data_IF_344175765420
#
_entry.id   IF_344175765420
#
_cell.length_a   1.000
_cell.length_b   1.000
_cell.length_c   1.000
_cell.angle_alpha   90.00
_cell.angle_beta   90.00
_cell.angle_gamma   90.00
#
_symmetry.space_group_name_H-M   'P 1'
#
loop_
_entity.id
_entity.type
_entity.pdbx_description
1 polymer ?
#
# COMPACT_ATOMS: atom_id res chain seq x y z
N UNK A 1 -13.48 11.96 -6.45
CA UNK A 1 -12.75 11.16 -7.44
C UNK A 1 -11.27 11.45 -7.18
N UNK A 2 -10.13 10.77 -6.58
CA UNK A 2 -8.16 11.22 -6.54
C UNK A 2 -7.90 9.79 -6.83
N UNK A 3 -6.92 9.76 -7.42
CA UNK A 3 -5.33 9.34 -6.88
C UNK A 3 -5.05 8.97 -5.88
N UNK A 4 -4.99 7.58 -5.19
CA UNK A 4 -4.26 7.64 -4.24
C UNK A 4 -3.22 6.40 -4.09
N UNK A 5 -1.93 6.58 -4.05
CA UNK A 5 -0.54 5.96 -4.13
C UNK A 5 -0.53 5.18 -2.88
N UNK A 6 -0.22 3.54 -2.99
CA UNK A 6 -0.29 3.18 -2.40
C UNK A 6 1.31 2.10 -2.28
N UNK A 7 1.92 1.81 -1.23
CA UNK A 7 3.45 1.73 -1.65
C UNK A 7 3.58 0.50 -0.91
N UNK A 8 3.39 -0.38 -1.09
CA UNK A 8 3.35 -2.16 -0.27
C UNK A 8 4.87 -2.18 0.18
N UNK A 9 5.29 -2.07 0.92
CA UNK A 9 6.92 -2.80 1.95
C UNK A 9 6.44 -4.41 2.42
N UNK A 10 7.46 -4.82 2.52
CA UNK A 10 7.73 -6.33 2.76
C UNK A 10 7.11 -6.28 4.32
N UNK A 11 5.64 -7.03 4.59
CA UNK A 11 5.40 -6.98 5.53
C UNK A 11 4.44 -8.47 5.53
N UNK A 12 4.10 -8.99 6.43
CA UNK A 12 3.66 -10.28 6.76
C UNK A 12 1.69 -9.69 6.33
N UNK A 13 1.04 -10.37 5.65
CA UNK A 13 -0.22 -9.87 5.40
C UNK A 13 -0.82 -9.10 3.83
N UNK A 14 0.06 -9.22 2.70
CA UNK A 14 -0.07 -8.51 2.13
C UNK A 14 -0.75 -9.12 0.95
N UNK A 15 -0.89 -10.89 1.27
CA UNK A 15 -1.93 -11.41 0.58
C UNK A 15 -3.39 -10.69 0.64
N UNK A 16 -3.73 -10.31 1.65
CA UNK A 16 -4.69 -9.06 1.70
C UNK A 16 -5.14 -8.08 1.36
N UNK A 17 -4.04 -7.17 0.98
CA UNK A 17 -4.24 -6.02 0.15
C UNK A 17 -4.86 -5.31 -0.62
N UNK A 18 -5.18 -6.54 -1.88
CA UNK A 18 -6.90 -6.36 -2.54
C UNK A 18 -8.02 -6.04 -1.49
N UNK A 19 -7.97 -7.32 -0.75
CA UNK A 19 -9.35 -7.29 -1.03
C UNK A 19 -9.25 -6.01 0.44
N UNK A 20 -8.24 -5.87 1.11
CA UNK A 20 -8.36 -5.10 2.40
C UNK A 20 -8.22 -3.79 1.77
N UNK A 21 -7.53 -2.93 0.75
CA UNK A 21 -7.69 -1.78 1.02
C UNK A 21 -7.88 -1.43 -0.73
N UNK A 22 -7.45 -1.84 -1.80
CA UNK A 22 -7.66 -1.96 -3.37
C UNK A 22 -9.15 -1.74 -3.19
N UNK A 23 -10.38 -3.07 -3.37
CA UNK A 23 -11.49 -2.86 -3.70
C UNK A 23 -12.05 -1.69 -2.91
N UNK A 24 -12.06 -1.69 -1.67
CA UNK A 24 -12.33 -0.65 -0.70
C UNK A 24 -12.28 1.03 -1.24
N UNK A 25 -11.01 1.25 -1.64
CA UNK A 25 -10.63 2.54 -2.32
C UNK A 25 -11.57 2.40 -3.50
N UNK A 26 -11.48 1.37 -4.03
CA UNK A 26 -12.48 1.36 -5.89
C UNK A 26 -14.13 1.85 -5.70
N UNK A 27 -14.65 1.06 -4.47
CA UNK A 27 -16.19 1.19 -4.13
C UNK A 27 -16.22 2.34 -3.37
N UNK A 28 -15.39 3.16 -2.80
CA UNK A 28 -15.38 4.99 -2.93
C UNK A 28 -14.79 6.09 -3.71
N UNK A 29 -14.93 5.09 -4.89
CA UNK A 29 -14.50 6.11 -5.97
C UNK A 29 -13.45 6.73 -6.45
N UNK A 30 -12.35 5.75 -5.71
CA UNK A 30 -10.81 6.83 -5.85
C UNK A 30 -9.97 5.23 -6.68
N UNK A 31 -8.79 6.26 -7.67
CA UNK A 31 -8.10 5.18 -8.14
C UNK A 31 -6.92 4.71 -7.59
N UNK A 32 -6.47 3.79 -7.26
CA UNK A 32 -5.46 2.90 -6.35
C UNK A 32 -4.10 2.89 -7.50
N UNK A 33 -3.07 3.62 -7.01
CA UNK A 33 -1.53 3.69 -7.65
C UNK A 33 -0.85 2.60 -7.08
N UNK A 34 -0.62 1.35 -7.34
CA UNK A 34 0.24 0.50 -6.31
C UNK A 34 1.87 0.31 -6.64
N UNK A 35 2.29 0.45 -6.03
CA UNK A 35 4.05 0.35 -5.88
C UNK A 35 4.39 -0.77 -4.97
N UNK A 36 5.12 -2.07 -4.93
CA UNK A 36 5.72 -2.57 -4.34
C UNK A 36 7.20 -2.56 -4.02
N UNK A 37 8.14 -2.73 -2.84
CA UNK A 37 9.21 -2.90 -2.86
C UNK A 37 9.73 -4.08 -3.44
N UNK A 38 11.03 -4.10 -3.55
CA UNK A 38 11.58 -5.26 -4.64
C UNK A 38 11.43 -6.39 -3.87
N UNK A 39 11.52 -6.82 -1.97
CA UNK A 39 11.46 -7.85 -0.92
C UNK A 39 9.99 -8.08 -1.31
N UNK A 40 8.75 -7.13 -1.17
CA UNK A 40 7.46 -7.42 -0.93
C UNK A 40 7.11 -7.88 -2.90
N UNK A 41 7.22 -7.56 -3.81
CA UNK A 41 7.19 -8.24 -4.72
C UNK A 41 8.06 -9.08 -5.06
N UNK A 42 8.58 -9.79 -4.54
CA UNK A 42 9.48 -11.48 -4.17
C UNK A 42 8.48 -12.41 -3.77
N UNK A 43 7.74 -11.78 -2.96
CA UNK A 43 6.25 -12.76 -1.99
C UNK A 43 5.13 -12.73 -2.86
N UNK A 44 5.52 -11.82 -3.85
CA UNK A 44 3.65 -11.87 -4.85
C UNK A 44 3.71 -13.35 -5.70
N UNK A 45 2.67 -13.78 -5.55
CA UNK A 45 2.14 -14.75 -6.90
C UNK A 45 2.22 -13.78 -8.28
N UNK A 46 2.56 -14.81 -9.47
CA UNK A 46 2.67 -13.89 -10.65
C UNK A 46 1.38 -13.38 -10.97
N UNK A 47 0.48 -13.69 -10.92
CA UNK A 47 -0.46 -13.16 -10.91
C UNK A 47 -1.21 -11.71 -10.68
N UNK A 48 -0.55 -11.79 -8.91
CA UNK A 48 -1.58 -10.64 -8.38
C UNK A 48 -0.81 -9.56 -9.30
N UNK A 49 -0.08 -8.96 -10.15
CA UNK A 49 0.68 -7.84 -10.70
C UNK A 49 -0.81 -7.66 -11.68
N UNK A 50 -0.80 -8.93 -12.55
CA UNK A 50 -1.96 -8.92 -13.61
C UNK A 50 -3.05 -8.56 -12.95
N UNK A 51 -3.79 -8.83 -11.95
CA UNK A 51 -4.79 -8.93 -11.48
C UNK A 51 -4.93 -7.45 -10.91
N UNK A 52 -3.88 -6.80 -10.12
CA UNK A 52 -3.85 -5.26 -9.53
C UNK A 52 -4.14 -4.09 -10.53
N UNK A 53 -3.50 -4.63 -11.86
CA UNK A 53 -3.67 -3.89 -13.04
C UNK A 53 -4.87 -3.93 -13.57
N UNK A 54 -5.44 -4.59 -13.79
CA UNK A 54 -6.77 -4.73 -14.41
C UNK A 54 -7.51 -3.77 -13.81
N UNK A 55 -7.20 -3.95 -11.90
CA UNK A 55 -8.53 -3.69 -11.19
C UNK A 55 -8.08 -2.26 -10.93
N UNK A 56 -7.07 -1.40 -11.46
CA UNK A 56 -6.78 -0.50 -10.86
C UNK A 56 -6.51 0.64 -11.95
N UNK A 57 -6.32 0.01 -13.21
CA UNK A 57 -6.33 0.46 -14.53
C UNK A 57 -5.09 0.85 -14.43
N UNK A 58 -4.15 1.23 -13.76
CA UNK A 58 -2.75 1.21 -14.06
C UNK A 58 -1.44 0.23 -13.60
N UNK A 59 -0.79 0.53 -14.47
CA UNK A 59 0.92 -0.35 -14.17
C UNK A 59 0.78 -0.11 -12.81
N UNK A 60 1.45 -1.73 -12.42
CA UNK A 60 2.06 -1.72 -10.69
C UNK A 60 3.38 -1.70 -10.94
N UNK A 61 4.68 -1.32 -9.84
CA UNK A 61 6.05 -0.65 -9.97
C UNK A 61 6.25 -1.68 -8.57
N UNK A 62 7.71 -1.90 -9.08
CA UNK A 62 8.21 -2.89 -8.30
C UNK A 62 9.56 -2.32 -8.06
N UNK A 63 10.21 -1.41 -9.26
CA UNK A 63 11.53 -1.92 -9.00
C UNK A 63 12.33 -0.37 -7.96
N UNK A 64 13.67 -0.30 -7.00
CA UNK A 64 14.03 0.39 -6.32
C UNK A 64 14.16 1.73 -6.81
N UNK A 65 13.64 2.52 -6.68
CA UNK A 65 14.57 3.96 -6.98
C UNK A 65 14.68 4.42 -5.25
N UNK A 66 16.30 4.70 -5.50
CA UNK A 66 16.67 5.21 -3.91
C UNK A 66 16.31 6.24 -3.08
N UNK A 67 15.73 5.93 -1.59
CA UNK A 67 15.41 6.97 -1.05
C UNK A 67 16.16 6.98 0.06
N UNK A 68 16.38 8.09 0.79
CA UNK A 68 17.31 8.27 1.99
C UNK A 68 16.16 8.42 2.77
N UNK A 69 15.59 7.68 3.71
CA UNK A 69 14.55 7.01 4.59
C UNK A 69 14.26 8.28 5.75
N UNK A 70 15.07 8.65 6.32
CA UNK A 70 15.12 10.20 7.64
C UNK A 70 14.08 10.96 6.72
N UNK A 71 15.11 11.61 5.98
CA UNK A 71 14.66 12.57 4.39
C UNK A 71 13.65 12.58 3.83
N UNK A 72 13.34 11.40 3.27
CA UNK A 72 12.00 11.00 2.69
C UNK A 72 10.47 10.89 3.96
N UNK A 73 11.04 10.40 5.05
CA UNK A 73 9.29 10.99 5.72
C UNK A 73 9.48 12.42 6.18
N UNK A 74 10.56 13.33 6.14
CA UNK A 74 10.28 14.38 6.63
C UNK A 74 9.93 15.07 5.52
N UNK A 75 10.14 14.99 3.71
CA UNK A 75 9.26 15.43 2.85
C UNK A 75 7.94 15.34 2.91
N UNK A 76 7.90 14.16 2.79
CA UNK A 76 6.31 13.34 2.99
C UNK A 76 5.38 14.35 4.06
N UNK A 77 6.10 14.56 5.30
CA UNK A 77 5.22 15.25 6.22
C UNK A 77 4.86 16.75 5.91
N UNK A 78 5.99 17.32 5.45
CA UNK A 78 6.01 18.53 4.87
C UNK A 78 4.73 19.11 3.83
N UNK A 79 4.58 18.32 3.12
CA UNK A 79 3.97 17.71 1.40
C UNK A 79 2.60 17.59 1.67
N UNK A 80 2.16 17.91 3.66
CA UNK A 80 0.56 17.18 4.12
C UNK A 80 0.65 15.89 3.82
N UNK A 81 1.12 15.31 3.67
CA UNK A 81 1.07 13.41 3.74
C UNK A 81 0.52 12.67 5.16
N UNK A 82 -0.39 12.34 5.38
CA UNK A 82 -1.02 11.49 6.24
C UNK A 82 -0.37 10.25 6.26
N UNK A 83 0.59 10.35 7.57
CA UNK A 83 1.47 8.88 7.82
C UNK A 83 0.39 8.18 8.57
N UNK A 84 -0.02 7.19 8.59
CA UNK A 84 -0.31 5.71 9.30
C UNK A 84 0.62 5.20 9.65
N UNK A 85 1.11 5.02 10.57
CA UNK A 85 2.35 4.01 11.24
C UNK A 85 1.85 2.76 11.95
N UNK A 86 2.58 1.53 11.82
CA UNK A 86 1.43 0.43 12.60
C UNK A 86 3.33 -0.11 12.51
N UNK A 87 3.08 -1.18 14.09
CA UNK A 87 3.87 -1.64 14.52
C UNK A 87 4.48 -2.59 13.65
N UNK A 88 6.06 -2.45 13.18
CA UNK A 88 6.73 -3.88 12.53
C UNK A 88 6.94 -4.96 13.45
N UNK A 89 6.20 -6.06 13.04
CA UNK A 89 5.84 -7.37 13.16
C UNK A 89 7.04 -8.27 12.38
N UNK A 90 7.58 -9.03 12.71
CA UNK A 90 9.03 -9.93 12.04
C UNK A 90 7.48 -10.80 10.76
N UNK A 91 7.94 -11.32 9.69
CA UNK A 91 7.02 -11.62 8.59
C UNK A 91 6.45 -12.94 9.31
N UNK A 92 7.13 -14.12 10.58
CA UNK A 92 6.53 -15.18 10.98
C UNK A 92 5.43 -14.80 12.40
N UNK A 93 6.15 -13.36 12.73
CA UNK A 93 5.10 -13.68 14.07
C UNK A 93 3.55 -12.37 13.37
N UNK A 94 3.77 -12.14 12.10
CA UNK A 94 2.42 -11.19 11.67
C UNK A 94 1.45 -12.08 10.59
N UNK A 95 2.22 -14.03 10.88
CA UNK A 95 0.61 -14.54 9.98
C UNK A 95 -0.84 -14.63 10.63
N UNK A 96 -1.39 -14.09 9.96
CA UNK A 96 -3.30 -14.32 10.10
C UNK A 96 -3.59 -12.70 10.78
N UNK A 97 -2.24 -11.96 11.32
CA UNK A 97 -2.89 -10.91 11.49
C UNK A 97 -3.40 -9.81 10.85
N UNK A 98 -4.34 -9.22 10.94
CA UNK A 98 -4.85 -8.46 10.14
C UNK A 98 -4.46 -6.86 10.15
N UNK A 99 -4.22 -6.87 9.08
CA UNK A 99 -3.48 -5.02 8.78
C UNK A 99 -4.56 -4.23 9.51
N UNK A 100 -3.92 -2.66 9.43
CA UNK A 100 -5.20 -1.92 10.31
C UNK A 100 -5.74 -1.27 8.66
N UNK A 101 -6.27 -1.95 7.81
CA UNK A 101 -7.04 -1.45 6.77
C UNK A 101 -8.41 -0.12 7.19
N UNK A 102 -8.82 -0.76 8.05
CA UNK A 102 -9.79 0.56 8.93
C UNK A 102 -9.15 1.85 9.26
N UNK A 103 -8.18 1.55 9.63
CA UNK A 103 -7.29 3.35 10.22
C UNK A 103 -7.12 4.07 8.63
N UNK A 104 -6.32 3.20 8.08
CA UNK A 104 -5.98 3.94 6.50
C UNK A 104 -7.60 4.05 5.85
N UNK A 105 -7.94 3.72 5.67
CA UNK A 105 -9.61 3.57 5.07
C UNK A 105 -10.12 5.53 5.48
N UNK A 106 -10.13 5.18 7.11
CA UNK A 106 -10.62 6.67 7.52
C UNK A 106 -9.76 7.45 7.38
N UNK A 107 -8.30 7.64 7.90
CA UNK A 107 -7.19 8.31 6.81
C UNK A 107 -7.62 9.01 5.67
N UNK A 108 -8.28 8.17 4.60
CA UNK A 108 -8.71 8.49 3.66
C UNK A 108 -9.58 9.70 3.38
N UNK A 109 -10.97 8.97 4.07
CA UNK A 109 -12.26 9.54 4.30
C UNK A 109 -12.23 11.06 4.52
N UNK A 110 -11.01 11.20 5.85
CA UNK A 110 -10.85 12.56 5.82
C UNK A 110 -10.11 13.34 5.53
N UNK A 111 -9.49 13.22 4.46
CA UNK A 111 -8.70 14.34 3.68
C UNK A 111 -9.31 13.88 2.13
N UNK A 112 -10.29 13.29 2.05
CA UNK A 112 -10.72 13.64 0.73
C UNK A 112 -12.12 14.21 0.58
#
# INVERSE_FOLDING_TARGET
MSIIGVVASAIGGLDQLTDGLIRPLLERGHQPAVTFTPTAAGWQSPDTFQTLELLTGLAVRSQPRRPAWAGHLGVLRQAGVVLVEWELLEPREAHGRRLPWGRVLAAVDAVS
#
